data_IF_944732668261
#
_entry.id   IF_944732668261
#
_cell.length_a   1.000
_cell.length_b   1.000
_cell.length_c   1.000
_cell.angle_alpha   90.00
_cell.angle_beta   90.00
_cell.angle_gamma   90.00
#
_symmetry.space_group_name_H-M   'P 1'
#
loop_
_entity.id
_entity.type
_entity.pdbx_description
1 polymer ?
#
# COMPACT_ATOMS: atom_id res chain seq x y z
N UNK A 1 6.50 -23.89 10.45
CA UNK A 1 7.71 -22.74 10.91
C UNK A 1 7.31 -21.25 11.65
N UNK A 2 7.88 -21.10 12.90
CA UNK A 2 7.17 -19.81 13.82
C UNK A 2 8.44 -18.99 13.27
N UNK A 3 8.02 -17.60 13.15
CA UNK A 3 8.80 -16.75 12.25
C UNK A 3 8.62 -15.52 12.73
N UNK A 4 9.88 -14.80 13.47
CA UNK A 4 9.25 -13.26 13.87
C UNK A 4 9.56 -12.32 12.84
N UNK A 5 8.65 -11.45 12.75
CA UNK A 5 8.51 -10.37 11.68
C UNK A 5 8.87 -9.00 12.25
N UNK A 6 9.73 -8.05 11.79
CA UNK A 6 10.02 -7.20 12.65
C UNK A 6 9.13 -6.00 11.77
N UNK A 7 8.02 -5.20 12.64
CA UNK A 7 7.66 -4.01 12.03
C UNK A 7 6.05 -4.32 11.22
N UNK A 8 4.84 -3.81 11.56
CA UNK A 8 3.70 -3.90 10.73
C UNK A 8 3.11 -2.92 10.25
N UNK A 9 4.28 -2.03 9.59
CA UNK A 9 3.72 -1.16 8.34
C UNK A 9 3.17 -1.67 6.97
N UNK A 10 3.18 -1.80 6.43
CA UNK A 10 3.07 -2.65 5.02
C UNK A 10 3.22 -4.03 4.68
N UNK A 11 4.33 -3.63 4.39
CA UNK A 11 5.53 -5.45 4.39
C UNK A 11 5.58 -6.37 5.20
N UNK A 12 4.78 -5.65 6.43
CA UNK A 12 5.31 -7.15 7.50
C UNK A 12 3.83 -7.81 7.73
N UNK A 13 2.86 -7.01 7.42
CA UNK A 13 1.21 -7.48 7.42
C UNK A 13 1.36 -8.54 6.35
N UNK A 14 2.08 -7.67 4.84
CA UNK A 14 1.99 -8.65 3.85
C UNK A 14 2.80 -9.75 3.50
N UNK A 15 3.58 -10.15 4.60
CA UNK A 15 4.53 -11.35 4.40
C UNK A 15 3.85 -12.04 5.41
N UNK A 16 3.34 -11.77 6.37
CA UNK A 16 2.24 -12.49 7.64
C UNK A 16 1.50 -13.27 6.61
N UNK A 17 0.50 -12.70 5.92
CA UNK A 17 -0.20 -13.19 5.68
C UNK A 17 -0.29 -14.28 4.54
N UNK A 18 1.19 -14.11 3.78
CA UNK A 18 1.40 -15.38 2.57
C UNK A 18 2.02 -16.21 3.87
N UNK A 19 2.53 -16.03 4.81
CA UNK A 19 3.56 -16.74 5.61
C UNK A 19 2.16 -17.68 6.24
N UNK A 20 1.32 -17.69 6.59
CA UNK A 20 0.13 -17.99 7.42
C UNK A 20 -0.87 -19.11 6.56
N UNK A 21 -0.53 -18.31 4.97
CA UNK A 21 -1.03 -19.60 3.95
C UNK A 21 -0.06 -20.49 3.70
N UNK A 22 1.33 -20.68 3.48
CA UNK A 22 2.06 -21.14 3.56
C UNK A 22 2.09 -22.42 5.07
N UNK A 23 1.58 -22.29 5.72
CA UNK A 23 1.47 -22.91 7.20
C UNK A 23 2.73 -23.00 8.27
N UNK A 24 3.16 -21.34 7.96
CA UNK A 24 3.58 -21.20 9.29
C UNK A 24 3.17 -19.88 10.20
N UNK A 25 3.47 -19.64 11.40
CA UNK A 25 2.86 -19.15 12.13
C UNK A 25 3.88 -17.95 12.36
N UNK A 26 3.72 -16.30 11.98
CA UNK A 26 3.74 -15.86 12.28
C UNK A 26 3.91 -14.61 13.18
N UNK A 27 4.66 -13.75 13.70
CA UNK A 27 4.01 -12.83 14.61
C UNK A 27 5.38 -11.94 14.61
N UNK A 28 4.28 -10.54 14.27
CA UNK A 28 4.67 -9.27 14.07
C UNK A 28 5.09 -8.52 15.23
N UNK A 29 5.83 -7.61 15.18
CA UNK A 29 6.44 -6.99 16.60
C UNK A 29 6.64 -6.10 15.97
N UNK A 30 5.88 -4.63 16.61
CA UNK A 30 6.12 -3.05 16.65
C UNK A 30 6.20 -2.40 17.68
N UNK A 31 7.39 -1.67 17.19
CA UNK A 31 7.85 -0.52 18.50
C UNK A 31 6.79 0.55 18.76
N UNK A 32 5.81 0.89 17.74
CA UNK A 32 4.84 1.78 17.91
C UNK A 32 3.69 1.47 18.33
N UNK A 33 3.38 2.33 19.37
CA UNK A 33 1.88 1.64 20.60
C UNK A 33 0.83 1.12 19.88
N UNK A 34 0.51 1.27 18.29
CA UNK A 34 -0.48 1.24 17.65
C UNK A 34 0.32 1.66 16.15
N UNK A 35 -1.28 0.87 15.08
CA UNK A 35 -1.01 0.96 13.69
C UNK A 35 -0.84 2.92 13.74
N UNK A 36 -0.02 2.54 12.73
CA UNK A 36 0.25 4.18 12.02
C UNK A 36 -1.29 4.91 11.22
N UNK A 37 -1.53 5.62 11.87
CA UNK A 37 -2.84 6.24 11.09
C UNK A 37 -2.46 7.61 10.27
N UNK A 38 -0.98 7.75 9.91
CA UNK A 38 -0.55 9.62 9.39
C UNK A 38 -1.16 9.38 7.89
N UNK A 39 -1.19 10.32 7.85
CA UNK A 39 -1.80 10.35 6.36
C UNK A 39 -0.62 10.75 5.25
N UNK A 40 -0.43 9.55 4.70
CA UNK A 40 0.43 9.68 3.19
C UNK A 40 -0.21 9.27 2.32
N UNK A 41 0.04 9.89 0.86
CA UNK A 41 -0.23 9.57 -0.58
C UNK A 41 0.90 8.50 -0.45
N UNK A 42 0.38 7.12 -1.04
CA UNK A 42 0.78 5.78 -1.63
C UNK A 42 0.40 5.80 -3.25
N UNK A 43 0.74 5.79 -3.91
CA UNK A 43 0.43 5.20 -5.12
C UNK A 43 0.01 3.51 -5.05
N UNK A 44 -0.70 2.92 -5.68
CA UNK A 44 -0.81 1.58 -5.26
C UNK A 44 -0.89 1.20 -6.97
N UNK A 45 -0.38 0.74 -7.57
CA UNK A 45 -0.10 0.31 -9.21
C UNK A 45 0.79 -0.96 -9.39
N UNK A 46 0.69 -1.44 -10.12
CA UNK A 46 1.82 -2.70 -10.95
C UNK A 46 1.92 -3.49 -9.83
N UNK A 47 2.95 -4.55 -9.66
CA UNK A 47 3.09 -5.87 -8.80
C UNK A 47 2.30 -4.95 -7.48
N UNK A 48 2.77 -4.41 -6.70
CA UNK A 48 1.82 -4.31 -5.87
C UNK A 48 0.09 -4.62 -5.52
N UNK A 49 -0.32 -4.20 -6.37
CA UNK A 49 -1.90 -3.71 -6.82
C UNK A 49 -2.01 -5.75 -7.63
N UNK A 50 -0.97 -6.17 -8.17
CA UNK A 50 -1.41 -7.85 -8.35
C UNK A 50 -1.16 -8.46 -7.36
N UNK A 51 -0.57 -8.12 -6.47
CA UNK A 51 -0.23 -8.87 -4.71
C UNK A 51 -1.71 -9.04 -4.29
N UNK A 52 -2.31 -7.73 -4.42
CA UNK A 52 -3.40 -6.89 -3.37
C UNK A 52 -4.19 -8.13 -3.97
N UNK A 53 -4.53 -8.29 -5.26
CA UNK A 53 -5.45 -8.63 -5.90
C UNK A 53 -5.72 -10.21 -5.49
N UNK A 54 -4.05 -10.78 -5.37
CA UNK A 54 -3.99 -12.26 -5.19
C UNK A 54 -4.52 -12.36 -3.70
N UNK A 55 -4.64 -11.43 -2.63
CA UNK A 55 -5.26 -11.10 -1.56
C UNK A 55 -6.37 -11.00 -1.61
N UNK A 56 -6.94 -10.90 -1.94
CA UNK A 56 -8.42 -10.65 -2.18
C UNK A 56 -9.10 -9.64 -1.28
N UNK A 57 -7.78 -8.47 -1.45
CA UNK A 57 -8.20 -7.33 -0.64
C UNK A 57 -8.91 -5.40 -1.63
N UNK A 58 -8.56 -6.03 -2.97
CA UNK A 58 -8.88 -5.10 -3.74
C UNK A 58 -9.93 -4.37 -3.85
N UNK A 59 -11.39 -4.74 -3.27
CA UNK A 59 -12.50 -4.20 -3.15
C UNK A 59 -12.58 -3.25 -1.82
N UNK A 60 -11.35 -3.99 -0.67
CA UNK A 60 -11.55 -2.90 0.56
C UNK A 60 -10.62 -1.70 0.08
N UNK A 61 -9.75 -2.08 -0.67
CA UNK A 61 -8.42 -1.19 -1.05
C UNK A 61 -9.09 0.02 -2.29
N UNK A 62 -9.91 -0.35 -2.70
CA UNK A 62 -11.01 0.67 -3.63
C UNK A 62 -12.04 1.51 -2.78
N UNK A 63 -12.94 0.86 -2.01
CA UNK A 63 -13.38 1.45 -1.14
C UNK A 63 -13.17 2.54 -0.43
N UNK A 64 -11.93 2.23 0.05
CA UNK A 64 -11.04 3.45 1.15
C UNK A 64 -10.32 4.04 0.62
N UNK A 65 -9.86 3.92 -0.74
CA UNK A 65 -8.64 4.99 -1.92
C UNK A 65 -9.62 6.06 -2.11
N UNK A 66 -9.04 6.40 -3.26
CA UNK A 66 -8.98 7.24 -3.98
C UNK A 66 -8.45 7.08 -4.99
N UNK A 67 -9.66 7.13 -6.48
CA UNK A 67 -9.11 7.14 -7.90
C UNK A 67 -8.29 8.78 -7.98
N UNK A 68 -6.92 8.61 -8.60
CA UNK A 68 -6.09 9.72 -8.62
C UNK A 68 -6.91 10.01 -10.34
N UNK A 69 -7.12 10.70 -11.04
CA UNK A 69 -7.10 11.24 -12.47
C UNK A 69 -6.26 12.00 -13.36
N UNK A 70 -4.92 12.45 -12.62
CA UNK A 70 -4.48 13.51 -13.39
C UNK A 70 -3.31 14.16 -12.41
N UNK A 71 -1.64 13.63 -12.61
CA UNK A 71 -0.66 14.38 -12.31
C UNK A 71 0.06 15.64 -12.66
N UNK A 72 -0.46 16.34 -11.72
CA UNK A 72 0.11 18.10 -12.37
C UNK A 72 1.17 18.27 -11.79
N UNK A 73 1.86 19.14 -12.83
CA UNK A 73 3.36 19.40 -12.08
C UNK A 73 2.81 21.18 -12.10
N UNK A 74 3.22 21.59 -11.02
CA UNK A 74 2.97 22.79 -10.68
C UNK A 74 4.54 24.19 -10.86
N UNK A 75 3.77 25.13 -11.09
CA UNK A 75 5.24 26.36 -10.82
C UNK A 75 5.03 26.80 -9.26
N UNK A 76 5.81 27.79 -9.21
CA UNK A 76 6.15 27.98 -7.56
C UNK A 76 4.57 29.23 -7.34
N UNK A 77 3.65 29.42 -8.41
CA UNK A 77 2.38 30.53 -8.08
C UNK A 77 1.73 29.48 -8.09
N UNK A 78 2.03 27.85 -9.03
CA UNK A 78 1.21 27.54 -8.34
C UNK A 78 0.31 26.50 -10.05
N UNK A 79 1.07 27.08 -10.54
CA UNK A 79 0.16 26.84 -12.07
C UNK A 79 0.73 25.89 -13.17
N UNK A 80 -0.06 24.64 -13.58
CA UNK A 80 0.06 24.04 -14.23
C UNK A 80 1.12 24.23 -15.49
N UNK A 81 2.26 23.56 -15.30
CA UNK A 81 3.49 23.90 -16.16
C UNK A 81 3.98 21.99 -17.11
N UNK A 82 3.08 21.00 -16.44
CA UNK A 82 3.09 19.75 -17.58
C UNK A 82 2.16 18.50 -16.30
N UNK A 83 2.20 17.22 -16.43
CA UNK A 83 1.68 16.70 -15.97
C UNK A 83 1.55 15.80 -17.00
N UNK A 84 0.50 14.50 -16.19
CA UNK A 84 0.01 13.17 -17.27
C UNK A 84 -1.40 13.16 -16.82
N UNK A 85 -2.22 12.35 -17.70
CA UNK A 85 -3.52 11.20 -17.27
C UNK A 85 -3.21 10.21 -16.06
N UNK A 86 -3.92 9.73 -15.57
CA UNK A 86 -3.64 8.28 -15.14
C UNK A 86 -4.01 7.14 -16.21
N UNK A 87 -4.65 7.36 -16.99
CA UNK A 87 -5.28 6.98 -18.20
C UNK A 87 -4.27 5.86 -18.66
N UNK A 88 -2.72 6.29 -18.76
CA UNK A 88 -1.37 5.84 -19.13
C UNK A 88 -1.34 4.62 -18.27
N UNK A 89 -1.88 4.54 -17.35
CA UNK A 89 -1.72 2.93 -15.87
C UNK A 89 -2.61 2.25 -16.93
#
# INVERSE_FOLDING_TARGET
MKIAISGAGVAGPALAYWLLRAGHEPTLIEQAPHLRTGGYMIDFWGVGYTIAERMGILPAVHERGYAIQEVRLLDKRGRKVGGFSTDVF
#
